data_IF_189716596596
#
_entry.id   IF_189716596596
#
_cell.length_a   1.000
_cell.length_b   1.000
_cell.length_c   1.000
_cell.angle_alpha   90.00
_cell.angle_beta   90.00
_cell.angle_gamma   90.00
#
_symmetry.space_group_name_H-M   'P 1'
#
loop_
_entity.id
_entity.type
_entity.pdbx_description
1 polymer ?
#
# COMPACT_ATOMS: atom_id res chain seq x y z
N UNK A 1 -83.12 27.02 -51.60
CA UNK A 1 -83.19 26.35 -51.15
C UNK A 1 -83.28 24.37 -51.05
N UNK A 2 -82.65 23.90 -50.32
CA UNK A 2 -82.50 23.77 -48.97
C UNK A 2 -81.07 23.30 -48.39
N UNK A 3 -81.65 23.76 -46.58
CA UNK A 3 -80.19 23.31 -45.84
C UNK A 3 -79.01 22.81 -45.93
N UNK A 4 -78.63 23.39 -44.15
CA UNK A 4 -77.12 22.94 -44.00
C UNK A 4 -77.05 21.54 -43.47
N UNK A 5 -76.49 20.65 -43.88
CA UNK A 5 -76.35 19.24 -43.41
C UNK A 5 -74.96 19.37 -42.22
N UNK A 6 -75.52 18.94 -40.81
CA UNK A 6 -74.52 18.37 -39.46
C UNK A 6 -73.57 17.64 -40.18
N UNK A 7 -72.55 17.88 -39.51
CA UNK A 7 -71.28 17.36 -39.37
C UNK A 7 -71.18 16.61 -37.99
N UNK A 8 -70.96 14.79 -37.37
CA UNK A 8 -71.17 14.00 -36.95
C UNK A 8 -69.22 14.18 -35.71
N UNK A 9 -69.14 14.14 -34.61
CA UNK A 9 -67.84 14.06 -33.82
C UNK A 9 -67.80 12.66 -34.20
N UNK A 10 -66.43 12.54 -34.42
CA UNK A 10 -65.90 11.25 -34.50
C UNK A 10 -65.28 11.37 -33.17
N UNK A 11 -65.32 10.58 -32.32
CA UNK A 11 -64.33 10.56 -30.60
C UNK A 11 -63.12 9.62 -31.18
N UNK A 12 -62.21 9.88 -30.93
CA UNK A 12 -60.53 9.50 -30.85
C UNK A 12 -60.83 8.20 -29.51
N UNK A 13 -60.60 7.08 -29.88
CA UNK A 13 -60.41 6.29 -28.78
C UNK A 13 -59.27 6.49 -28.19
N UNK A 14 -58.86 6.91 -26.62
CA UNK A 14 -57.65 6.97 -25.78
C UNK A 14 -56.70 6.09 -25.98
N UNK A 15 -55.47 6.46 -26.58
CA UNK A 15 -54.01 5.69 -26.49
C UNK A 15 -53.76 5.55 -24.96
N UNK A 16 -54.50 5.60 -24.07
CA UNK A 16 -54.37 4.94 -22.22
C UNK A 16 -54.70 3.73 -22.49
N UNK A 17 -55.82 2.65 -23.06
CA UNK A 17 -55.83 1.33 -23.17
C UNK A 17 -55.05 0.45 -23.78
N UNK A 18 -54.08 0.80 -24.55
CA UNK A 18 -53.18 -0.03 -25.68
C UNK A 18 -51.93 -0.44 -24.78
N UNK A 19 -51.49 0.56 -23.95
CA UNK A 19 -49.81 0.65 -23.46
C UNK A 19 -50.76 -0.24 -21.97
N UNK A 20 -51.60 -0.12 -21.77
CA UNK A 20 -52.23 -1.60 -20.51
C UNK A 20 -51.89 -2.38 -20.65
N UNK A 21 -52.48 -3.03 -21.86
CA UNK A 21 -52.61 -4.56 -22.16
C UNK A 21 -51.42 -5.02 -22.74
N UNK A 22 -50.26 -4.00 -23.59
CA UNK A 22 -48.97 -4.63 -23.58
C UNK A 22 -48.09 -4.68 -22.29
N UNK A 23 -48.33 -3.64 -21.12
CA UNK A 23 -47.47 -3.88 -19.88
C UNK A 23 -47.97 -5.20 -19.37
N UNK A 24 -49.24 -5.45 -19.22
CA UNK A 24 -50.03 -6.68 -18.70
C UNK A 24 -49.84 -7.96 -19.40
N UNK A 25 -49.14 -7.63 -20.37
CA UNK A 25 -48.86 -8.76 -21.34
C UNK A 25 -47.46 -8.90 -21.44
N UNK A 26 -46.89 -8.15 -20.85
CA UNK A 26 -45.27 -8.13 -20.30
C UNK A 26 -45.16 -8.98 -19.08
N UNK A 27 -46.20 -9.03 -17.87
CA UNK A 27 -46.08 -9.17 -16.84
C UNK A 27 -46.74 -10.74 -16.91
N UNK A 28 -47.22 -11.20 -17.76
CA UNK A 28 -47.40 -12.76 -17.90
C UNK A 28 -46.73 -13.51 -18.66
N UNK A 29 -45.39 -12.84 -19.05
CA UNK A 29 -44.30 -13.61 -20.14
C UNK A 29 -43.19 -13.76 -19.69
N UNK A 30 -43.15 -13.05 -18.76
CA UNK A 30 -41.84 -13.12 -17.73
C UNK A 30 -41.53 -14.23 -17.27
N UNK A 31 -40.82 -15.39 -16.72
CA UNK A 31 -40.19 -16.00 -15.94
C UNK A 31 -40.35 -14.95 -14.66
N UNK A 32 -40.94 -15.13 -13.56
CA UNK A 32 -40.92 -14.67 -12.44
C UNK A 32 -39.02 -14.94 -11.79
N UNK A 33 -38.20 -13.84 -12.23
CA UNK A 33 -36.56 -14.34 -11.92
C UNK A 33 -36.42 -14.74 -10.53
N UNK A 34 -36.87 -15.80 -9.76
CA UNK A 34 -36.84 -15.71 -8.11
C UNK A 34 -35.41 -16.03 -8.10
N UNK A 35 -34.66 -14.73 -7.39
CA UNK A 35 -33.45 -14.42 -6.97
C UNK A 35 -32.93 -16.00 -5.96
N UNK A 36 -31.37 -16.51 -6.95
CA UNK A 36 -31.66 -17.86 -6.55
C UNK A 36 -30.23 -17.72 -5.65
N UNK A 37 -30.07 -18.05 -4.30
CA UNK A 37 -29.03 -17.63 -3.40
C UNK A 37 -27.72 -18.32 -3.93
N UNK A 38 -27.28 -19.08 -5.28
CA UNK A 38 -26.21 -19.00 -6.16
C UNK A 38 -26.09 -17.61 -6.31
N UNK A 39 -26.66 -17.24 -7.13
CA UNK A 39 -26.61 -15.68 -7.89
C UNK A 39 -26.34 -14.75 -6.66
N UNK A 40 -27.02 -14.50 -5.44
CA UNK A 40 -26.50 -13.30 -4.37
C UNK A 40 -25.08 -14.14 -3.83
N UNK A 41 -24.71 -15.39 -3.38
CA UNK A 41 -23.54 -15.91 -2.80
C UNK A 41 -22.39 -15.70 -3.97
N UNK A 42 -22.73 -15.75 -5.40
CA UNK A 42 -21.89 -15.52 -6.39
C UNK A 42 -21.24 -13.84 -6.58
N UNK A 43 -22.26 -12.95 -6.25
CA UNK A 43 -22.44 -11.53 -6.37
C UNK A 43 -21.28 -10.97 -4.82
N UNK A 44 -22.06 -11.72 -3.67
CA UNK A 44 -21.13 -10.89 -2.43
C UNK A 44 -19.83 -11.71 -2.41
N UNK A 45 -19.65 -12.68 -2.91
CA UNK A 45 -18.10 -13.36 -2.77
C UNK A 45 -17.37 -12.48 -3.90
N UNK A 46 -17.98 -11.84 -4.49
CA UNK A 46 -17.00 -10.90 -5.87
C UNK A 46 -16.36 -9.37 -4.59
N UNK A 47 -17.56 -9.02 -3.83
CA UNK A 47 -16.96 -7.88 -2.91
C UNK A 47 -15.61 -8.05 -2.68
N UNK A 48 -14.73 -6.97 -2.69
CA UNK A 48 -13.45 -6.95 -2.16
C UNK A 48 -12.88 -6.60 -0.55
N UNK A 49 -12.60 -7.35 -0.03
CA UNK A 49 -11.83 -7.22 1.65
C UNK A 49 -11.16 -6.15 1.57
N UNK A 50 -11.44 -5.00 1.79
CA UNK A 50 -10.43 -3.93 1.46
C UNK A 50 -8.83 -3.57 2.61
N UNK A 51 -8.96 -4.77 3.35
CA UNK A 51 -7.44 -4.50 4.12
C UNK A 51 -6.87 -5.73 3.24
N UNK A 52 -7.50 -7.17 2.96
CA UNK A 52 -6.37 -7.89 2.57
C UNK A 52 -6.49 -7.98 0.77
N UNK A 53 -7.29 -7.08 -0.15
CA UNK A 53 -7.69 -6.90 -1.39
C UNK A 53 -7.68 -8.50 -2.12
N UNK A 54 -8.83 -9.09 -1.13
CA UNK A 54 -9.18 -10.10 -1.93
C UNK A 54 -10.68 -10.43 -2.42
N UNK A 55 -11.17 -10.91 -2.93
CA UNK A 55 -13.01 -11.45 -3.06
C UNK A 55 -13.22 -12.38 -1.72
N UNK A 56 -14.36 -11.47 -0.96
CA UNK A 56 -14.90 -12.25 0.30
C UNK A 56 -14.78 -13.79 0.36
N UNK A 57 -15.05 -14.30 -0.89
CA UNK A 57 -15.64 -15.61 -1.08
C UNK A 57 -14.36 -16.50 -1.20
N UNK A 58 -13.11 -16.22 -1.40
CA UNK A 58 -11.68 -16.27 -1.55
C UNK A 58 -11.34 -16.68 -0.46
N UNK A 59 -11.88 -15.85 0.87
CA UNK A 59 -11.34 -16.02 2.14
C UNK A 59 -12.33 -16.34 3.03
N UNK A 60 -13.77 -17.28 2.95
CA UNK A 60 -14.24 -17.92 3.31
C UNK A 60 -15.22 -16.72 4.20
N UNK A 61 -15.03 -15.94 4.23
CA UNK A 61 -15.82 -14.85 4.75
C UNK A 61 -17.54 -14.74 4.47
N UNK A 62 -17.93 -15.57 3.62
CA UNK A 62 -19.03 -15.54 3.33
C UNK A 62 -19.69 -16.99 3.57
N UNK A 63 -20.62 -16.86 4.43
CA UNK A 63 -21.84 -18.21 5.19
C UNK A 63 -22.66 -18.75 4.64
N UNK A 64 -23.68 -18.54 5.51
CA UNK A 64 -24.85 -19.22 4.74
C UNK A 64 -25.96 -17.91 3.77
N UNK A 65 -26.02 -18.15 3.26
CA UNK A 65 -26.43 -17.37 2.15
C UNK A 65 -28.41 -18.15 1.34
N UNK A 66 -29.11 -17.51 2.03
CA UNK A 66 -30.44 -17.99 1.75
C UNK A 66 -31.55 -16.68 0.92
N UNK A 67 -32.43 -17.00 0.42
CA UNK A 67 -33.59 -16.25 -0.50
C UNK A 67 -34.86 -16.55 -0.34
N UNK A 68 -35.79 -15.78 0.24
CA UNK A 68 -36.49 -16.47 0.84
C UNK A 68 -37.81 -15.01 0.92
N UNK A 69 -38.87 -14.91 -0.51
CA UNK A 69 -39.43 -13.65 -0.76
C UNK A 69 -38.88 -12.78 -1.20
N UNK A 70 -38.20 -13.20 -2.03
CA UNK A 70 -36.94 -11.92 -2.70
C UNK A 70 -36.09 -11.08 -1.43
N UNK A 71 -36.27 -11.33 -0.02
CA UNK A 71 -35.26 -11.24 0.60
C UNK A 71 -34.11 -11.99 0.78
N UNK A 72 -32.62 -11.49 0.62
CA UNK A 72 -31.13 -12.04 0.67
C UNK A 72 -30.91 -12.31 1.88
N UNK A 73 -31.09 -12.82 2.84
CA UNK A 73 -30.16 -12.95 4.24
C UNK A 73 -28.52 -13.43 3.57
N UNK A 74 -27.61 -12.84 4.09
CA UNK A 74 -26.19 -13.10 3.91
C UNK A 74 -25.41 -12.59 5.44
N UNK A 75 -24.64 -14.35 6.11
CA UNK A 75 -23.96 -13.86 6.59
C UNK A 75 -22.55 -13.72 6.36
N UNK A 76 -22.16 -12.78 7.10
CA UNK A 76 -20.08 -12.37 6.96
C UNK A 76 -19.91 -12.64 8.15
N UNK A 77 -18.71 -13.55 8.37
CA UNK A 77 -17.97 -13.58 9.07
C UNK A 77 -16.14 -12.59 8.85
N UNK A 78 -16.14 -11.92 9.66
CA UNK A 78 -15.27 -10.82 9.97
C UNK A 78 -13.99 -11.54 10.29
N UNK A 79 -12.72 -11.19 10.25
CA UNK A 79 -11.32 -11.74 10.79
C UNK A 79 -11.37 -10.91 12.02
N UNK A 80 -11.53 -10.12 12.41
CA UNK A 80 -11.76 -9.93 14.04
C UNK A 80 -12.71 -9.06 14.59
N UNK A 81 -13.29 -8.88 15.45
CA UNK A 81 -14.34 -7.61 16.17
C UNK A 81 -13.68 -6.72 16.08
N UNK A 82 -14.30 -5.46 15.62
CA UNK A 82 -14.14 -4.21 15.31
C UNK A 82 -13.39 -4.02 14.70
N UNK A 83 -12.92 -4.90 13.43
CA UNK A 83 -12.41 -4.52 12.24
C UNK A 83 -12.61 -2.98 11.61
N UNK A 84 -12.62 -2.10 11.52
CA UNK A 84 -12.73 -0.57 10.68
C UNK A 84 -13.43 -0.88 9.22
N UNK A 85 -13.01 -1.94 8.90
CA UNK A 85 -13.87 -1.92 7.28
C UNK A 85 -15.33 -2.89 7.53
N UNK A 86 -15.65 -3.34 8.75
CA UNK A 86 -17.12 -3.80 9.11
C UNK A 86 -18.18 -3.34 8.11
N UNK A 87 -18.53 -2.16 8.51
CA UNK A 87 -19.08 -0.91 8.28
C UNK A 87 -19.19 -0.91 6.50
N UNK A 88 -18.14 -1.03 6.14
CA UNK A 88 -17.48 -0.72 4.23
C UNK A 88 -18.15 -1.72 4.08
N UNK A 89 -17.67 -3.02 4.38
CA UNK A 89 -17.86 -4.21 4.16
C UNK A 89 -19.76 -4.94 4.26
N UNK A 90 -20.30 -4.00 5.07
CA UNK A 90 -21.69 -4.86 5.20
C UNK A 90 -22.50 -4.24 4.13
N UNK A 91 -21.78 -2.52 4.01
CA UNK A 91 -22.59 -1.59 2.89
C UNK A 91 -22.28 -2.35 1.09
N UNK A 92 -21.03 -2.82 1.11
CA UNK A 92 -20.53 -3.05 -0.64
C UNK A 92 -21.38 -4.51 -0.26
N UNK A 93 -21.74 -5.21 0.69
CA UNK A 93 -22.01 -6.46 0.44
C UNK A 93 -23.51 -6.47 0.07
N UNK A 94 -24.04 -5.34 0.96
CA UNK A 94 -25.61 -5.21 1.23
C UNK A 94 -26.04 -4.93 -0.33
N UNK A 95 -25.25 -4.21 -0.90
CA UNK A 95 -25.36 -2.99 -2.57
C UNK A 95 -25.19 -4.38 -3.12
N UNK A 96 -24.14 -5.21 -3.04
CA UNK A 96 -24.11 -6.29 -4.16
C UNK A 96 -25.39 -7.56 -4.17
N UNK A 97 -25.68 -7.42 -2.83
CA UNK A 97 -27.27 -8.82 -2.83
C UNK A 97 -28.46 -7.95 -3.84
N UNK A 98 -28.60 -6.44 -3.13
CA UNK A 98 -29.30 -6.08 -3.96
C UNK A 98 -29.40 -6.02 -5.47
N UNK A 99 -28.35 -6.01 -5.83
CA UNK A 99 -28.42 -5.56 -7.22
C UNK A 99 -28.79 -7.26 -8.15
N UNK A 100 -28.93 -8.45 -7.52
CA UNK A 100 -29.18 -9.37 -8.02
C UNK A 100 -30.72 -9.49 -8.63
N UNK A 101 -31.02 -9.88 -9.73
CA UNK A 101 -32.12 -9.68 -10.35
C UNK A 101 -33.65 -10.38 -9.05
N UNK A 102 -34.31 -10.15 -8.46
CA UNK A 102 -35.52 -10.60 -8.23
C UNK A 102 -35.11 -10.54 -6.47
N UNK A 103 -34.06 -10.04 -5.63
CA UNK A 103 -33.66 -9.42 -4.80
C UNK A 103 -34.18 -8.00 -4.55
N UNK A 104 -35.06 -7.52 -3.15
CA UNK A 104 -36.36 -6.99 -2.95
C UNK A 104 -35.19 -6.39 -2.11
N UNK A 105 -34.67 -7.35 -0.90
CA UNK A 105 -34.17 -6.49 0.67
C UNK A 105 -32.84 -7.32 0.50
N UNK A 106 -32.12 -6.70 1.28
CA UNK A 106 -30.77 -7.30 1.46
C UNK A 106 -30.68 -7.25 2.82
N UNK A 107 -30.43 -8.21 3.95
CA UNK A 107 -30.15 -8.46 4.79
C UNK A 107 -29.09 -9.14 5.88
N UNK A 108 -27.95 -8.34 5.98
CA UNK A 108 -26.62 -8.70 6.45
C UNK A 108 -26.41 -8.79 8.13
N UNK A 109 -26.09 -9.91 7.89
CA UNK A 109 -25.63 -10.80 9.52
C UNK A 109 -24.33 -10.69 9.39
N UNK A 110 -23.35 -9.79 10.23
CA UNK A 110 -22.22 -9.82 10.18
C UNK A 110 -21.62 -10.66 12.01
N UNK A 111 -21.35 -11.63 11.73
CA UNK A 111 -20.33 -12.23 12.61
C UNK A 111 -19.01 -12.46 12.75
N UNK A 112 -17.91 -12.78 13.34
CA UNK A 112 -16.34 -12.94 13.66
C UNK A 112 -16.46 -14.51 13.39
N UNK A 113 -15.63 -14.40 12.43
CA UNK A 113 -14.21 -15.58 12.42
C UNK A 113 -14.47 -16.79 13.61
N UNK A 114 -14.63 -18.00 13.99
CA UNK A 114 -13.97 -18.86 15.10
C UNK A 114 -12.49 -19.07 14.94
N UNK A 115 -11.65 -19.48 15.70
CA UNK A 115 -10.22 -19.93 16.00
C UNK A 115 -10.47 -21.02 15.03
N UNK A 116 -11.10 -21.80 14.52
CA UNK A 116 -10.75 -23.00 13.31
C UNK A 116 -10.42 -22.29 11.83
N UNK A 117 -11.18 -21.62 11.82
CA UNK A 117 -11.62 -20.17 10.46
C UNK A 117 -10.44 -19.62 10.59
N UNK A 118 -9.93 -18.61 11.67
CA UNK A 118 -8.73 -17.74 11.52
C UNK A 118 -7.28 -18.00 11.28
N UNK A 119 -7.39 -20.18 11.86
CA UNK A 119 -6.39 -20.46 11.40
C UNK A 119 -6.33 -21.03 10.13
N UNK A 120 -7.30 -21.65 9.34
CA UNK A 120 -7.26 -21.80 8.08
C UNK A 120 -7.27 -20.75 7.24
N UNK A 121 -7.68 -19.09 7.43
CA UNK A 121 -6.93 -18.42 6.49
C UNK A 121 -5.50 -17.70 6.98
N UNK A 122 -5.06 -17.76 7.93
CA UNK A 122 -3.73 -17.81 7.86
C UNK A 122 -3.33 -18.37 7.24
N UNK A 123 -3.09 -19.98 7.17
CA UNK A 123 -2.66 -20.99 6.47
C UNK A 123 -2.54 -20.63 4.69
N UNK A 124 -3.80 -20.10 4.42
CA UNK A 124 -3.92 -19.54 3.25
C UNK A 124 -3.05 -18.55 2.94
N UNK A 125 -3.45 -17.55 3.52
CA UNK A 125 -2.80 -15.95 3.15
C UNK A 125 -1.28 -16.92 3.38
N UNK A 126 -0.90 -17.90 4.09
CA UNK A 126 0.75 -18.13 4.20
C UNK A 126 1.50 -19.18 2.84
N UNK A 127 0.57 -19.31 2.12
CA UNK A 127 0.32 -20.38 1.05
C UNK A 127 1.81 -21.16 1.09
N UNK A 128 1.77 -22.21 2.29
CA UNK A 128 3.05 -22.95 2.54
C UNK A 128 4.24 -22.33 2.58
N UNK A 129 4.22 -21.02 2.82
CA UNK A 129 5.34 -20.85 2.92
C UNK A 129 6.36 -20.76 4.39
N UNK A 130 8.10 -21.25 4.57
CA UNK A 130 7.89 -21.62 5.79
C UNK A 130 8.38 -20.03 6.64
N UNK A 131 8.11 -21.02 8.20
CA UNK A 131 8.29 -19.66 9.19
C UNK A 131 9.71 -19.00 8.95
N UNK A 132 10.16 -17.92 8.29
CA UNK A 132 11.42 -16.92 8.33
C UNK A 132 11.04 -16.13 8.15
N UNK A 133 12.40 -15.06 7.81
CA UNK A 133 12.17 -13.86 6.95
C UNK A 133 12.02 -14.53 5.29
N UNK A 134 10.96 -13.80 5.20
CA UNK A 134 10.05 -14.02 3.76
C UNK A 134 11.30 -13.66 2.48
N UNK A 135 12.02 -13.05 2.52
CA UNK A 135 12.62 -12.08 1.76
C UNK A 135 14.13 -12.83 1.77
N UNK A 136 14.40 -13.84 0.85
CA UNK A 136 15.87 -14.21 0.60
C UNK A 136 16.40 -13.73 -0.83
N UNK A 137 17.80 -14.21 -0.43
CA UNK A 137 18.75 -14.41 -2.02
C UNK A 137 18.26 -14.41 -3.27
N UNK A 138 17.13 -15.26 -2.87
CA UNK A 138 16.66 -16.26 -4.14
C UNK A 138 14.44 -15.77 -4.61
N UNK A 139 14.66 -14.65 -3.52
CA UNK A 139 13.34 -14.53 -3.74
C UNK A 139 12.84 -13.07 -4.90
N UNK A 140 11.91 -13.33 -5.52
CA UNK A 140 10.92 -12.37 -6.33
C UNK A 140 11.04 -11.20 -5.97
N UNK A 141 11.07 -10.52 -4.56
CA UNK A 141 11.05 -9.52 -4.01
C UNK A 141 12.61 -8.54 -3.96
N UNK A 142 12.72 -7.45 -4.54
CA UNK A 142 14.05 -6.51 -4.25
C UNK A 142 13.72 -5.77 -2.94
N UNK A 143 14.52 -6.15 -2.15
CA UNK A 143 14.89 -5.51 -1.10
C UNK A 143 16.32 -4.43 -1.43
N UNK A 144 14.73 -2.91 -0.89
CA UNK A 144 15.64 -1.92 -1.06
C UNK A 144 15.42 -0.92 0.13
N UNK A 145 16.99 -0.90 1.48
CA UNK A 145 16.60 -0.11 2.50
C UNK A 145 17.52 1.50 1.93
N UNK A 146 17.04 2.46 2.53
CA UNK A 146 17.09 3.40 2.39
C UNK A 146 17.54 4.07 3.90
N UNK A 147 19.44 4.44 3.56
CA UNK A 147 19.83 4.90 4.97
C UNK A 147 20.34 6.35 4.78
N UNK A 148 20.60 6.88 6.24
CA UNK A 148 21.17 8.25 5.96
C UNK A 148 22.01 8.62 7.56
N UNK A 149 23.38 8.71 7.36
CA UNK A 149 24.16 9.93 8.13
C UNK A 149 23.71 10.02 9.35
N UNK A 150 22.54 11.28 8.96
CA UNK A 150 22.40 12.08 10.37
C UNK A 150 20.25 12.12 10.10
N UNK A 151 20.31 12.53 11.12
CA UNK A 151 18.65 13.03 10.95
C UNK A 151 18.19 13.97 10.42
N UNK A 152 17.32 14.35 9.71
CA UNK A 152 16.98 15.46 9.42
C UNK A 152 17.21 15.49 8.22
N UNK A 153 17.74 14.91 6.90
CA UNK A 153 18.06 15.21 5.79
C UNK A 153 17.17 14.51 4.87
N UNK A 154 15.85 14.45 5.20
CA UNK A 154 14.39 13.80 4.61
C UNK A 154 14.48 12.25 3.76
N UNK A 155 14.87 11.75 4.56
CA UNK A 155 15.31 10.10 4.58
C UNK A 155 13.37 9.90 4.20
N UNK A 156 13.04 9.67 5.49
CA UNK A 156 11.79 9.15 4.99
C UNK A 156 10.83 9.80 4.14
N UNK A 157 10.41 11.45 3.80
CA UNK A 157 10.17 12.10 2.93
C UNK A 157 10.27 11.34 1.40
N UNK A 158 11.84 11.13 1.42
CA UNK A 158 11.85 10.81 0.30
C UNK A 158 11.58 9.34 0.12
N UNK A 159 11.80 8.28 0.94
CA UNK A 159 11.43 6.86 1.27
C UNK A 159 9.66 6.75 0.90
N UNK A 160 9.17 7.65 1.50
CA UNK A 160 7.28 7.25 1.54
C UNK A 160 7.47 8.26 -0.32
N UNK A 161 7.69 8.94 -0.65
CA UNK A 161 7.58 9.20 -2.45
C UNK A 161 7.93 8.33 -3.39
N UNK A 162 9.14 7.69 -2.97
CA UNK A 162 9.53 6.91 -3.96
C UNK A 162 8.60 5.54 -3.76
N UNK A 163 8.27 5.02 -2.53
CA UNK A 163 7.34 4.07 -2.22
C UNK A 163 6.54 4.20 -3.45
N UNK A 164 5.63 5.67 -3.16
CA UNK A 164 4.27 5.79 -3.96
C UNK A 164 4.63 6.36 -5.65
N UNK A 165 6.05 6.67 -5.66
CA UNK A 165 6.20 6.58 -7.27
C UNK A 165 6.37 5.38 -7.80
N UNK A 166 6.80 4.30 -7.19
CA UNK A 166 6.88 3.02 -7.30
C UNK A 166 5.60 2.31 -7.60
N UNK A 167 4.66 2.29 -6.96
CA UNK A 167 3.42 1.85 -6.96
C UNK A 167 2.44 2.65 -8.23
N UNK A 168 2.93 3.72 -8.39
CA UNK A 168 2.05 4.46 -9.93
C UNK A 168 2.56 4.05 -10.78
N UNK A 169 3.88 3.34 -10.47
CA UNK A 169 3.67 2.40 -11.52
C UNK A 169 3.24 1.28 -12.50
N UNK A 170 2.72 0.61 -11.02
CA UNK A 170 2.49 -0.72 -11.35
C UNK A 170 3.04 -1.75 -10.47
N UNK A 171 3.93 -1.53 -9.56
CA UNK A 171 4.83 -2.77 -8.73
C UNK A 171 3.91 -2.66 -7.29
N UNK A 172 4.07 -4.13 -6.73
CA UNK A 172 3.29 -3.90 -5.61
C UNK A 172 4.65 -3.70 -4.61
N UNK A 173 4.41 -2.89 -3.91
CA UNK A 173 5.09 -2.49 -3.15
C UNK A 173 4.85 -2.54 -1.41
N UNK A 174 6.13 -2.29 -0.60
CA UNK A 174 5.98 -2.69 0.56
C UNK A 174 6.21 -2.18 1.28
N UNK A 175 6.42 -1.00 2.17
CA UNK A 175 6.79 -0.10 3.28
C UNK A 175 6.90 -0.50 4.43
N UNK A 176 8.46 -0.65 5.04
CA UNK A 176 9.09 -0.71 6.44
C UNK A 176 9.60 0.15 6.93
N UNK A 177 8.79 0.75 7.92
CA UNK A 177 9.50 1.78 8.79
C UNK A 177 9.82 1.30 9.97
N UNK A 178 11.45 1.31 10.08
CA UNK A 178 12.31 0.93 11.05
C UNK A 178 13.29 2.03 11.53
N UNK A 179 12.39 3.24 11.84
CA UNK A 179 13.01 4.36 12.38
C UNK A 179 12.33 4.08 14.03
N UNK A 180 12.38 3.92 14.70
CA UNK A 180 11.96 3.64 16.09
C UNK A 180 12.23 4.96 16.76
N UNK A 181 12.86 6.06 16.62
CA UNK A 181 12.53 7.35 17.13
C UNK A 181 12.19 8.52 16.47
N UNK A 182 11.84 8.19 15.32
CA UNK A 182 11.28 9.19 14.49
C UNK A 182 10.25 8.96 13.41
N UNK A 183 9.48 8.07 13.34
CA UNK A 183 8.46 7.06 13.20
C UNK A 183 7.65 8.14 12.10
N UNK A 184 7.64 8.32 10.93
CA UNK A 184 6.76 9.35 10.28
C UNK A 184 5.98 9.03 9.08
N UNK A 185 6.68 7.46 8.54
CA UNK A 185 5.98 7.01 7.52
C UNK A 185 4.43 7.31 7.33
N UNK A 186 3.75 6.96 8.58
CA UNK A 186 2.30 6.90 8.31
C UNK A 186 1.57 8.17 7.94
N UNK A 187 2.26 9.41 8.69
CA UNK A 187 1.48 10.63 8.30
C UNK A 187 2.14 11.33 6.95
N UNK A 188 3.33 10.73 6.84
CA UNK A 188 3.51 11.34 5.32
C UNK A 188 2.87 10.95 4.41
N UNK A 189 2.38 9.25 4.43
CA UNK A 189 1.13 8.88 3.47
C UNK A 189 -0.44 8.70 4.08
N UNK A 190 -0.75 10.03 4.81
CA UNK A 190 -2.09 10.20 5.35
C UNK A 190 -2.81 8.83 5.87
N UNK A 191 -1.68 8.17 6.66
CA UNK A 191 -2.54 7.09 7.32
C UNK A 191 -2.72 7.30 8.84
N UNK A 192 -3.46 8.47 9.21
CA UNK A 192 -4.35 8.71 10.40
C UNK A 192 -5.68 8.66 9.95
N UNK A 193 -6.02 8.09 11.22
CA UNK A 193 -7.53 8.36 11.30
C UNK A 193 -8.50 10.25 11.36
N UNK A 194 -9.59 10.24 11.53
CA UNK A 194 -10.44 11.53 11.84
C UNK A 194 -10.31 11.92 13.16
N UNK A 195 -9.61 11.07 13.81
CA UNK A 195 -9.01 11.93 15.18
C UNK A 195 -7.33 12.43 15.17
N UNK A 196 -6.68 11.95 14.21
CA UNK A 196 -5.61 12.44 13.53
C UNK A 196 -4.18 11.22 14.33
N UNK A 197 -4.96 10.36 14.75
CA UNK A 197 -4.19 9.41 15.50
C UNK A 197 -3.59 8.10 14.09
N UNK A 198 -2.69 7.58 14.22
CA UNK A 198 -1.72 6.70 13.20
C UNK A 198 -2.52 5.54 13.39
N UNK A 199 -3.05 5.21 11.72
CA UNK A 199 -3.76 3.30 11.59
C UNK A 199 -3.08 2.48 11.90
N UNK A 200 -3.69 1.85 12.63
CA UNK A 200 -3.01 0.26 13.39
C UNK A 200 -2.79 -0.59 12.16
N UNK A 201 -2.77 -1.82 12.12
CA UNK A 201 -2.27 -3.42 11.54
C UNK A 201 -3.28 -4.04 12.21
N UNK A 202 -4.56 -4.62 11.37
CA UNK A 202 -4.65 -5.97 11.99
C UNK A 202 -4.14 -6.84 12.66
N UNK A 203 -4.51 -7.44 13.40
CA UNK A 203 -3.92 -8.60 13.85
C UNK A 203 -5.03 -10.07 13.51
N UNK A 204 -4.75 -11.05 12.75
CA UNK A 204 -4.81 -12.32 12.87
C UNK A 204 -4.36 -13.51 13.21
N UNK A 205 -4.80 -13.83 14.60
CA UNK A 205 -3.55 -14.20 14.91
C UNK A 205 -2.02 -13.71 15.20
N UNK A 206 -1.17 -14.57 14.92
CA UNK A 206 0.43 -14.08 14.57
C UNK A 206 0.65 -13.06 12.92
N UNK A 207 -0.20 -13.28 12.29
CA UNK A 207 -0.46 -12.43 11.22
C UNK A 207 -0.35 -11.22 11.31
N UNK A 208 0.08 -10.08 10.47
CA UNK A 208 -0.46 -8.60 10.36
C UNK A 208 -0.43 -8.02 9.11
N UNK A 209 -1.54 -7.92 9.21
CA UNK A 209 -2.31 -7.14 7.74
C UNK A 209 -1.93 -5.89 7.91
N UNK A 210 -0.90 -4.95 6.90
CA UNK A 210 -0.31 -4.23 7.37
C UNK A 210 -1.88 -2.81 6.25
N UNK A 211 -1.84 -1.79 7.03
CA UNK A 211 -2.65 -0.56 6.37
C UNK A 211 -1.97 -0.51 4.97
N UNK A 212 -3.31 0.13 3.79
CA UNK A 212 -2.43 0.76 2.75
C UNK A 212 -2.74 2.19 2.46
N UNK A 213 -1.90 2.73 1.80
CA UNK A 213 -2.20 3.90 1.28
C UNK A 213 -1.51 4.29 0.11
N UNK A 214 -2.19 4.74 -0.95
CA UNK A 214 -1.67 4.73 -2.18
C UNK A 214 -1.19 3.29 -3.61
N UNK A 215 -1.61 2.60 -2.68
CA UNK A 215 -1.27 1.36 -2.96
C UNK A 215 0.03 0.51 -2.80
N UNK A 216 0.64 1.22 -1.37
CA UNK A 216 1.66 0.93 -0.92
C UNK A 216 1.14 0.34 0.65
N UNK A 217 1.69 -1.11 0.74
CA UNK A 217 1.38 -1.88 2.02
C UNK A 217 2.28 -1.23 2.99
N UNK A 218 1.61 -0.65 4.53
CA UNK A 218 3.20 -0.37 5.21
C UNK A 218 2.45 -0.43 6.33
N UNK A 219 3.97 -0.68 7.15
CA UNK A 219 4.35 -1.08 8.25
C UNK A 219 5.05 -0.06 8.97
N UNK A 220 5.06 0.65 10.12
CA UNK A 220 5.49 1.24 10.99
C UNK A 220 5.53 1.10 12.72
N UNK A 221 6.93 1.10 13.40
CA UNK A 221 6.59 0.50 14.67
C UNK A 221 5.72 1.43 15.57
N UNK A 222 6.02 2.72 15.00
CA UNK A 222 4.73 3.97 15.99
C UNK A 222 3.46 3.31 16.21
N UNK A 223 2.80 2.25 14.51
CA UNK A 223 1.87 1.71 14.91
C UNK A 223 1.31 0.49 15.96
N UNK A 224 2.24 0.30 16.55
CA UNK A 224 2.61 -0.62 18.01
C UNK A 224 2.24 -0.11 19.65
N UNK A 225 2.68 1.25 19.46
CA UNK A 225 3.06 1.98 21.03
C UNK A 225 1.36 1.86 21.13
N UNK A 226 1.51 1.93 22.40
CA UNK A 226 0.00 1.97 23.10
C UNK A 226 -0.82 3.33 23.48
N UNK A 227 -1.78 3.67 23.20
CA UNK A 227 -2.58 4.84 23.31
C UNK A 227 -2.07 5.47 24.40
N UNK A 228 -1.88 6.69 24.57
CA UNK A 228 -0.79 7.73 25.44
C UNK A 228 0.79 7.22 25.86
N UNK A 229 1.59 6.53 24.73
CA UNK A 229 2.53 6.09 24.87
C UNK A 229 3.38 7.53 23.70
N UNK A 230 2.73 7.48 22.63
CA UNK A 230 2.89 8.44 21.25
C UNK A 230 4.31 9.18 21.62
N UNK A 231 3.93 10.20 23.00
CA UNK A 231 5.03 10.51 23.42
C UNK A 231 5.74 10.38 24.88
N UNK A 232 5.79 9.18 25.00
CA UNK A 232 6.35 8.53 25.76
C UNK A 232 8.17 7.87 25.02
N UNK A 233 8.96 8.42 25.90
CA UNK A 233 10.47 7.97 24.83
C UNK A 233 10.25 6.54 25.74
N UNK A 234 10.01 5.78 24.71
CA UNK A 234 9.96 3.91 24.96
C UNK A 234 11.36 4.10 24.77
N UNK A 235 12.09 3.40 25.94
CA UNK A 235 13.68 3.14 25.91
C UNK A 235 14.10 1.63 25.04
N UNK A 236 13.97 1.54 23.64
CA UNK A 236 13.71 0.53 22.57
C UNK A 236 15.38 -0.16 23.05
N UNK A 237 15.50 -1.31 23.56
CA UNK A 237 16.74 -2.35 23.20
C UNK A 237 16.87 -2.66 22.14
N UNK A 238 18.26 -2.83 21.67
CA UNK A 238 18.85 -3.53 20.70
C UNK A 238 18.00 -5.06 20.29
N UNK A 239 18.21 -5.69 21.22
CA UNK A 239 17.85 -7.05 21.01
C UNK A 239 15.68 -6.46 20.70
N UNK A 240 15.26 -5.94 21.49
CA UNK A 240 13.77 -5.75 21.03
C UNK A 240 13.65 -5.53 20.02
N UNK A 241 14.35 -4.36 19.11
CA UNK A 241 14.41 -3.58 18.08
C UNK A 241 14.91 -4.80 16.88
N UNK A 242 15.65 -5.74 17.01
CA UNK A 242 15.81 -6.81 16.41
C UNK A 242 15.31 -7.95 16.15
N UNK A 243 14.29 -8.36 17.58
CA UNK A 243 13.34 -9.07 17.15
C UNK A 243 11.85 -7.73 16.35
N UNK A 244 11.41 -6.98 16.35
CA UNK A 244 10.61 -6.13 15.93
C UNK A 244 10.76 -5.96 14.45
N UNK A 245 11.95 -5.87 14.11
CA UNK A 245 12.48 -6.15 12.43
C UNK A 245 12.10 -7.28 12.33
N UNK A 246 12.48 -8.36 12.78
CA UNK A 246 12.26 -9.46 12.45
C UNK A 246 10.98 -10.14 12.58
N UNK A 247 10.36 -9.73 13.13
CA UNK A 247 8.69 -9.89 13.24
C UNK A 247 8.18 -9.21 11.91
N UNK A 248 8.58 -7.84 11.39
CA UNK A 248 8.01 -7.20 10.49
C UNK A 248 8.08 -7.73 9.07
N UNK A 249 9.17 -8.53 8.91
CA UNK A 249 10.08 -9.47 8.02
C UNK A 249 9.46 -10.86 7.58
N UNK A 250 8.67 -11.23 8.74
CA UNK A 250 8.41 -12.88 8.97
C UNK A 250 6.46 -12.56 9.32
N UNK A 251 6.29 -11.53 9.84
CA UNK A 251 4.56 -12.05 10.21
C UNK A 251 3.31 -11.15 9.63
N UNK A 252 4.69 -10.20 8.82
CA UNK A 252 3.56 -8.55 8.17
C UNK A 252 3.21 -9.33 6.56
N UNK A 253 2.23 -9.64 7.06
CA UNK A 253 1.60 -10.10 5.43
C UNK A 253 1.46 -8.84 4.29
N UNK A 254 2.71 -8.75 3.78
CA UNK A 254 2.85 -7.79 2.06
C UNK A 254 2.49 -8.66 0.82
N UNK A 255 2.17 -9.68 1.11
CA UNK A 255 1.85 -10.58 -0.17
C UNK A 255 2.68 -10.98 -1.10
N UNK A 256 2.93 -10.48 -1.96
CA UNK A 256 3.62 -11.13 -3.44
C UNK A 256 4.19 -9.13 -3.71
N UNK A 257 5.37 -9.28 -3.30
CA UNK A 257 5.94 -7.61 -3.76
C UNK A 257 7.23 -7.82 -4.87
N UNK A 258 7.18 -7.17 -5.76
CA UNK A 258 7.87 -6.55 -6.41
C UNK A 258 9.21 -5.93 -5.85
N UNK A 259 9.17 -5.24 -5.32
CA UNK A 259 9.81 -4.34 -4.29
C UNK A 259 9.00 -4.18 -2.54
N UNK A 260 10.14 -4.12 -1.56
CA UNK A 260 10.42 -3.69 -0.19
C UNK A 260 11.25 -2.32 0.55
N UNK A 261 10.91 -1.28 0.75
CA UNK A 261 11.66 -0.39 1.22
C UNK A 261 12.25 -0.35 2.49
N UNK A 262 12.66 -0.45 3.30
CA UNK A 262 13.06 0.05 4.40
C UNK A 262 13.38 1.17 4.69
N UNK A 263 12.60 2.17 5.35
CA UNK A 263 13.41 3.40 6.12
C UNK A 263 14.32 2.93 7.21
N UNK A 264 15.24 3.28 6.95
CA UNK A 264 16.24 2.67 8.03
C UNK A 264 16.42 4.13 9.17
N UNK A 265 16.52 3.91 10.59
CA UNK A 265 16.87 5.13 11.60
C UNK A 265 18.19 5.77 10.99
N UNK A 266 18.43 6.73 11.70
CA UNK A 266 19.62 7.36 10.98
C UNK A 266 21.01 6.77 11.50
N UNK A 267 22.14 6.60 11.16
CA UNK A 267 23.47 6.65 11.73
C UNK A 267 23.23 4.81 11.40
N UNK A 268 24.54 4.43 12.57
CA UNK A 268 25.06 3.16 12.23
C UNK A 268 24.57 2.38 13.41
N UNK A 269 23.26 2.42 14.06
CA UNK A 269 22.66 1.69 15.52
C UNK A 269 22.75 0.24 15.16
N UNK A 270 22.50 -0.48 16.28
CA UNK A 270 21.31 -1.82 16.17
C UNK A 270 20.51 -2.14 15.28
N UNK A 271 19.66 -1.37 14.34
CA UNK A 271 18.63 -1.38 13.67
C UNK A 271 19.40 -1.60 12.46
N UNK A 272 20.44 -1.01 11.86
CA UNK A 272 20.97 -0.89 10.71
C UNK A 272 22.00 -2.09 10.78
N UNK A 273 22.53 -2.85 11.74
CA UNK A 273 23.13 -3.69 12.09
C UNK A 273 22.10 -4.83 11.83
N UNK A 274 20.65 -4.72 12.84
CA UNK A 274 20.13 -6.15 12.82
C UNK A 274 19.26 -6.34 11.07
N UNK A 275 18.98 -5.44 10.31
CA UNK A 275 18.57 -5.72 8.97
C UNK A 275 20.05 -6.00 8.25
N UNK A 276 21.08 -5.62 8.53
CA UNK A 276 21.99 -6.33 7.74
C UNK A 276 22.57 -7.44 7.98
N UNK A 277 22.18 -8.23 8.74
CA UNK A 277 22.16 -9.59 9.65
C UNK A 277 20.65 -10.22 8.98
N UNK A 278 19.97 -10.03 9.09
CA UNK A 278 18.87 -10.30 8.15
C UNK A 278 17.88 -10.08 6.96
N UNK A 279 18.67 -9.26 6.20
CA UNK A 279 18.70 -9.31 5.20
C UNK A 279 19.96 -8.69 4.46
N UNK A 280 21.15 -9.55 4.29
CA UNK A 280 22.44 -9.35 3.30
C UNK A 280 22.09 -9.03 1.98
N UNK A 281 21.35 -9.27 1.52
CA UNK A 281 21.53 -9.24 0.30
C UNK A 281 20.47 -7.80 -0.23
N UNK A 282 20.36 -7.00 0.48
CA UNK A 282 19.32 -6.00 -0.01
C UNK A 282 20.10 -4.52 -0.34
N UNK A 283 19.80 -4.15 -1.40
CA UNK A 283 20.00 -3.10 -1.83
C UNK A 283 20.06 -1.40 -0.95
N UNK A 284 20.88 -0.81 -0.68
CA UNK A 284 21.60 0.19 0.26
C UNK A 284 21.35 1.78 -0.96
N UNK A 285 20.32 2.74 -0.86
CA UNK A 285 20.40 3.75 -1.15
C UNK A 285 20.53 4.31 0.55
N UNK A 286 21.55 4.99 -0.17
CA UNK A 286 22.20 6.45 0.94
C UNK A 286 21.99 8.06 0.70
N UNK A 287 21.00 8.11 1.85
CA UNK A 287 20.23 9.78 1.49
C UNK A 287 21.39 10.93 2.01
N UNK A 288 21.85 12.01 1.59
CA UNK A 288 22.59 12.38 1.59
C UNK A 288 21.91 14.11 1.37
N UNK A 289 22.41 15.48 2.15
CA UNK A 289 22.59 16.85 1.53
C UNK A 289 23.68 16.78 1.13
N UNK A 290 23.47 18.24 0.35
CA UNK A 290 25.02 19.13 0.62
C UNK A 290 25.95 19.36 1.17
N UNK A 291 25.29 19.42 2.43
CA UNK A 291 25.96 19.86 3.77
C UNK A 291 27.34 19.05 3.83
N UNK A 292 28.42 19.66 3.81
CA UNK A 292 29.43 18.48 4.09
C UNK A 292 29.81 17.45 5.43
N UNK A 293 29.06 18.35 6.12
CA UNK A 293 28.51 17.30 7.84
C UNK A 293 27.97 16.49 7.41
N UNK A 294 26.78 16.38 6.61
CA UNK A 294 25.81 15.25 6.34
C UNK A 294 26.54 13.97 5.10
N UNK A 295 27.14 14.83 4.30
CA UNK A 295 27.87 13.92 3.84
C UNK A 295 29.26 13.11 4.08
N UNK A 296 29.78 13.50 5.60
CA UNK A 296 30.79 12.69 6.00
C UNK A 296 30.70 11.47 6.57
N UNK A 297 28.89 11.67 7.39
CA UNK A 297 28.59 10.40 8.10
C UNK A 297 27.55 10.27 7.00
N UNK A 298 27.19 10.25 6.11
CA UNK A 298 26.64 9.58 5.38
C UNK A 298 27.45 8.28 4.69
N UNK A 299 28.86 8.51 4.48
CA UNK A 299 29.73 7.81 3.72
C UNK A 299 29.69 6.74 4.78
N UNK A 300 29.39 6.55 5.74
CA UNK A 300 29.59 5.90 7.47
C UNK A 300 28.91 5.06 7.22
N UNK A 301 27.53 5.46 6.93
CA UNK A 301 25.99 4.14 6.76
C UNK A 301 26.29 3.75 5.52
N UNK A 302 26.88 3.84 4.20
CA UNK A 302 27.62 3.47 3.23
C UNK A 302 28.26 2.20 3.34
N UNK A 303 29.43 2.20 4.47
CA UNK A 303 30.43 1.45 4.54
C UNK A 303 29.74 0.37 5.57
N UNK A 304 28.84 0.97 6.50
CA UNK A 304 28.23 -0.20 7.61
C UNK A 304 27.61 -1.52 6.58
N UNK A 305 26.67 -0.44 5.98
CA UNK A 305 26.30 -1.56 4.84
C UNK A 305 26.86 -2.40 3.87
N UNK A 306 27.73 -2.21 3.31
CA UNK A 306 28.86 -2.82 3.12
C UNK A 306 29.45 -3.79 4.02
N UNK A 307 29.74 -3.86 5.09
CA UNK A 307 30.19 -4.62 6.23
C UNK A 307 29.28 -5.75 6.71
N UNK A 308 28.05 -5.51 6.54
CA UNK A 308 27.39 -6.45 6.86
C UNK A 308 27.02 -6.89 5.18
N UNK A 309 27.53 -7.14 4.30
CA UNK A 309 27.04 -7.56 3.14
C UNK A 309 26.34 -7.28 1.99
N UNK A 310 25.53 -5.95 2.36
CA UNK A 310 24.66 -5.06 2.02
C UNK A 310 25.18 -4.67 0.34
N UNK A 311 24.44 -4.46 -0.65
CA UNK A 311 25.16 -3.38 -1.51
C UNK A 311 24.43 -2.07 -2.05
N UNK A 312 25.44 -1.21 -1.79
CA UNK A 312 24.98 0.08 -2.12
C UNK A 312 25.07 0.63 -3.37
N UNK A 313 23.17 0.70 -3.99
CA UNK A 313 23.23 0.85 -5.14
C UNK A 313 23.30 2.24 -5.79
N UNK A 314 23.28 3.49 -4.93
CA UNK A 314 23.04 4.45 -4.75
C UNK A 314 23.52 5.93 -4.00
N UNK A 315 23.67 6.84 -4.49
CA UNK A 315 23.65 7.94 -3.59
C UNK A 315 22.35 8.72 -4.05
N UNK A 316 21.88 9.41 -3.38
CA UNK A 316 20.69 10.50 -3.32
C UNK A 316 20.78 11.32 -2.67
N UNK A 317 20.93 12.54 -3.14
CA UNK A 317 21.21 13.79 -2.30
C UNK A 317 20.07 14.86 -2.15
N UNK A 318 19.48 14.89 -1.11
CA UNK A 318 18.03 15.62 -1.18
C UNK A 318 18.56 16.99 -0.49
N UNK A 319 17.50 18.05 -0.62
CA UNK A 319 17.85 19.10 -0.55
C UNK A 319 18.67 19.56 -1.12
N UNK A 320 18.87 19.90 -2.60
CA UNK A 320 19.72 20.43 -3.62
C UNK A 320 19.17 21.42 -3.46
N UNK A 321 19.87 22.25 -4.61
CA UNK A 321 19.58 23.70 -5.14
C UNK A 321 18.20 23.53 -5.38
N UNK A 322 17.61 24.66 -4.46
CA UNK A 322 15.96 25.24 -4.50
C UNK A 322 15.62 25.60 -5.88
N UNK A 323 14.95 25.15 -6.86
CA UNK A 323 14.45 26.05 -8.10
C UNK A 323 13.22 26.98 -8.00
N UNK A 324 13.89 28.60 -8.50
CA UNK A 324 13.26 29.43 -7.95
C UNK A 324 11.57 29.68 -8.77
N UNK A 325 10.99 30.59 -9.01
CA UNK A 325 9.78 30.87 -10.22
C UNK A 325 10.28 31.18 -11.45
N UNK A 326 11.55 32.19 -11.43
CA UNK A 326 12.22 33.02 -12.60
C UNK A 326 13.22 31.48 -13.12
N UNK A 327 13.17 30.43 -12.82
CA UNK A 327 14.05 29.43 -13.27
C UNK A 327 15.53 29.19 -12.54
N UNK A 328 15.67 30.38 -11.99
CA UNK A 328 17.35 30.22 -11.23
C UNK A 328 17.13 29.30 -10.46
N UNK A 329 18.39 29.04 -9.38
CA UNK A 329 18.54 28.16 -8.39
C UNK A 329 19.19 28.56 -6.97
N UNK A 330 18.39 28.69 -6.16
CA UNK A 330 19.57 28.61 -4.65
C UNK A 330 20.28 27.55 -4.19
N UNK A 331 21.48 27.56 -3.91
CA UNK A 331 22.11 26.66 -3.26
C UNK A 331 21.77 27.06 -1.71
N UNK A 332 21.01 27.14 -1.41
CA UNK A 332 20.39 27.10 0.31
C UNK A 332 21.79 25.90 1.36
N UNK A 333 22.07 25.03 0.72
CA UNK A 333 23.16 24.18 1.67
C UNK A 333 24.06 24.18 0.84
N UNK A 334 24.42 24.66 -0.23
CA UNK A 334 25.62 24.24 -1.09
C UNK A 334 24.77 23.18 -2.01
N UNK A 335 25.92 22.66 -2.73
CA UNK A 335 26.16 22.24 -3.85
C UNK A 335 27.25 20.72 -3.99
N UNK A 336 27.38 19.06 -4.47
CA UNK A 336 27.96 18.40 -4.87
C UNK A 336 28.43 17.66 -3.37
N UNK A 337 27.74 17.29 -2.15
CA UNK A 337 27.76 16.54 -0.69
C UNK A 337 27.55 14.82 -1.70
N UNK A 338 26.55 14.92 -2.29
CA UNK A 338 25.82 13.48 -3.12
C UNK A 338 27.20 13.01 -3.87
N UNK A 339 27.69 13.92 -4.98
CA UNK A 339 28.35 13.01 -5.64
C UNK A 339 29.81 13.17 -4.73
N UNK A 340 30.22 13.67 -3.85
CA UNK A 340 31.29 13.26 -2.79
C UNK A 340 31.56 11.99 -2.17
N UNK A 341 29.90 11.74 -1.39
CA UNK A 341 29.31 10.83 -1.02
C UNK A 341 29.54 9.14 -1.79
N UNK A 342 28.80 9.48 -2.86
CA UNK A 342 28.86 8.49 -4.57
C UNK A 342 30.68 7.95 -5.02
N UNK A 343 31.44 8.98 -4.91
CA UNK A 343 32.72 8.81 -5.10
C UNK A 343 33.72 8.11 -3.73
N UNK A 344 33.34 8.69 -2.92
CA UNK A 344 33.87 8.36 -1.56
C UNK A 344 33.45 6.44 -0.92
N UNK A 345 31.93 6.34 -1.91
CA UNK A 345 31.62 4.66 -1.94
C UNK A 345 32.17 3.87 -3.01
N UNK A 346 32.79 4.39 -3.83
CA UNK A 346 32.86 3.62 -5.18
C UNK A 346 34.45 2.93 -4.86
N UNK A 347 34.39 1.97 -4.77
CA UNK A 347 35.36 1.00 -4.89
C UNK A 347 36.33 0.57 -6.30
N UNK A 348 37.05 -0.40 -6.39
CA UNK A 348 37.19 -0.97 -7.75
C UNK A 348 36.35 -2.32 -8.29
N UNK A 349 36.01 -2.08 -9.01
CA UNK A 349 34.75 -3.03 -9.35
C UNK A 349 33.12 -2.81 -8.91
N UNK A 350 33.20 -1.75 -8.35
CA UNK A 350 31.82 -1.49 -7.67
C UNK A 350 31.34 0.18 -7.57
N UNK A 351 31.23 0.26 -8.62
CA UNK A 351 30.96 2.01 -8.94
C UNK A 351 29.41 2.14 -8.17
N UNK A 352 29.41 3.25 -7.13
CA UNK A 352 28.48 3.59 -6.63
C UNK A 352 27.95 5.22 -7.08
N UNK A 353 26.98 4.94 -8.02
CA UNK A 353 26.53 6.44 -8.89
C UNK A 353 25.54 7.40 -8.02
N UNK A 354 25.45 8.86 -8.25
CA UNK A 354 24.27 9.61 -7.74
C UNK A 354 23.55 9.09 -8.38
N UNK A 355 22.23 8.60 -7.95
CA UNK A 355 21.18 8.23 -8.58
C UNK A 355 20.06 9.03 -8.64
N UNK A 356 19.79 10.31 -7.85
CA UNK A 356 19.28 11.69 -7.98
C UNK A 356 19.87 12.43 -7.17
N UNK A 357 19.41 13.71 -7.46
CA UNK A 357 19.53 15.18 -6.48
C UNK A 357 18.26 15.76 -6.47
N UNK A 358 17.74 16.09 -5.29
CA UNK A 358 16.25 16.30 -4.99
C UNK A 358 16.22 17.89 -4.66
N UNK A 359 15.97 18.24 -5.36
CA UNK A 359 15.64 20.00 -5.34
C UNK A 359 14.83 20.17 -4.05
N UNK A 360 15.48 21.44 -3.11
CA UNK A 360 14.82 21.49 -1.74
C UNK A 360 13.03 22.30 -2.66
N UNK A 361 12.64 21.60 -2.01
CA UNK A 361 10.93 22.34 -2.28
C UNK A 361 9.85 22.58 -1.77
N UNK A 362 9.11 23.54 -0.92
CA UNK A 362 8.28 23.73 -0.34
C UNK A 362 7.39 22.97 -0.36
N UNK A 363 6.90 22.92 -1.49
CA UNK A 363 5.61 22.39 -1.94
C UNK A 363 5.96 20.65 -1.27
N UNK A 364 7.09 19.75 -1.04
CA UNK A 364 7.40 18.65 -0.95
C UNK A 364 7.29 18.53 0.37
N UNK A 365 7.45 19.85 1.57
CA UNK A 365 7.42 19.80 2.84
C UNK A 365 5.81 20.18 3.40
N UNK A 366 4.94 21.02 2.46
CA UNK A 366 3.61 20.67 2.37
C UNK A 366 2.87 19.45 2.62
N UNK A 367 3.31 18.76 1.00
CA UNK A 367 2.58 17.65 0.81
C UNK A 367 2.63 16.43 1.88
N UNK A 368 4.12 16.27 2.79
CA UNK A 368 4.70 15.30 3.92
C UNK A 368 3.82 16.21 4.66
N UNK A 369 3.28 17.28 5.45
CA UNK A 369 2.67 17.47 6.23
C UNK A 369 1.10 17.08 6.48
N UNK A 370 1.02 17.69 5.22
CA UNK A 370 -0.44 16.77 4.52
C UNK A 370 -0.85 15.52 4.51
N UNK A 371 -0.15 14.53 4.62
CA UNK A 371 0.16 12.73 3.82
C UNK A 371 -0.62 12.77 2.76
N UNK A 372 -0.01 13.77 2.07
CA UNK A 372 -0.62 13.38 0.64
C UNK A 372 0.94 13.91 -0.49
N UNK A 373 1.64 12.95 -0.96
CA UNK A 373 2.96 12.75 -1.47
C UNK A 373 3.07 13.27 -2.45
N UNK A 374 4.13 13.94 -2.96
CA UNK A 374 3.91 15.21 -3.79
C UNK A 374 4.15 14.68 -5.85
N UNK A 375 4.90 13.40 -5.46
CA UNK A 375 4.67 12.62 -6.64
C UNK A 375 3.28 11.95 -7.88
N UNK A 376 2.33 12.64 -6.60
CA UNK A 376 1.01 12.06 -6.99
C UNK A 376 0.15 13.46 -6.96
N UNK A 377 0.08 14.43 -6.04
CA UNK A 377 -0.33 15.91 -5.46
C UNK A 377 0.11 16.73 -6.41
N UNK A 378 1.30 17.02 -7.02
CA UNK A 378 2.15 17.84 -7.41
C UNK A 378 3.31 17.45 -8.54
N UNK A 379 2.73 16.93 -9.28
CA UNK A 379 3.85 16.15 -10.43
C UNK A 379 4.80 17.35 -11.02
N UNK A 380 4.91 18.36 -10.80
CA UNK A 380 5.33 19.17 -11.95
C UNK A 380 6.24 19.72 -10.97
N UNK A 381 6.67 20.15 -9.90
CA UNK A 381 7.56 20.19 -8.99
C UNK A 381 8.65 19.39 -9.48
N UNK A 382 9.94 20.07 -9.12
CA UNK A 382 11.26 19.84 -9.85
C UNK A 382 11.40 18.37 -8.83
N UNK A 383 11.17 18.69 -7.54
CA UNK A 383 11.38 17.55 -6.26
C UNK A 383 10.67 16.39 -6.85
N UNK A 384 9.21 16.26 -7.19
CA UNK A 384 8.65 15.32 -7.69
C UNK A 384 8.66 14.58 -9.17
N UNK A 385 9.36 15.29 -9.58
CA UNK A 385 10.00 15.16 -11.49
C UNK A 385 11.42 14.07 -10.86
N UNK A 386 12.23 14.41 -10.12
CA UNK A 386 13.61 13.93 -9.36
C UNK A 386 12.92 12.69 -8.95
N UNK A 387 12.25 12.55 -8.02
CA UNK A 387 11.91 11.56 -7.24
C UNK A 387 11.06 10.35 -8.37
N UNK A 388 10.27 10.96 -9.34
CA UNK A 388 9.67 9.67 -10.19
C UNK A 388 10.46 9.39 -11.18
N UNK A 389 11.68 10.25 -11.86
CA UNK A 389 12.50 9.43 -12.50
C UNK A 389 13.56 8.47 -11.91
N UNK A 390 13.81 8.84 -10.33
CA UNK A 390 14.47 7.86 -9.75
C UNK A 390 13.92 6.85 -9.53
N UNK A 391 12.45 6.50 -9.69
CA UNK A 391 11.76 5.46 -9.23
C UNK A 391 11.66 4.96 -10.58
N UNK A 392 11.50 5.45 -11.91
CA UNK A 392 11.54 5.08 -13.36
C UNK A 392 12.56 4.04 -13.37
N UNK A 393 14.22 4.58 -12.91
CA UNK A 393 15.11 3.65 -13.22
C UNK A 393 15.57 2.91 -11.99
N UNK A 394 14.96 2.90 -11.05
CA UNK A 394 15.04 1.32 -9.79
C UNK A 394 13.81 0.75 -10.48
N UNK A 395 13.31 0.67 -11.40
CA UNK A 395 11.99 -0.13 -11.67
C UNK A 395 12.77 -0.77 -13.23
N UNK A 396 13.27 0.14 -13.73
CA UNK A 396 14.21 -0.36 -14.91
C UNK A 396 15.63 -1.55 -14.96
N UNK A 397 15.56 -1.37 -13.86
CA UNK A 397 16.95 -1.52 -13.18
C UNK A 397 17.00 -3.31 -13.16
N UNK A 398 17.20 -3.92 -14.12
CA UNK A 398 17.27 -6.02 -14.27
C UNK A 398 17.91 -5.93 -12.91
N UNK A 399 17.50 -6.77 -12.39
CA UNK A 399 18.17 -7.28 -11.08
C UNK A 399 19.37 -8.68 -11.55
N UNK A 400 20.67 -8.61 -11.27
CA UNK A 400 21.26 -8.90 -11.56
C UNK A 400 20.88 -10.47 -11.74
N UNK A 401 20.94 -11.19 -12.50
CA UNK A 401 20.75 -12.46 -12.69
C UNK A 401 21.87 -13.91 -13.11
N UNK A 402 23.37 -12.84 -12.71
CA UNK A 402 24.47 -13.45 -12.87
C UNK A 402 24.09 -13.96 -11.76
N UNK A 403 24.65 -15.52 -11.72
CA UNK A 403 24.50 -16.74 -10.97
C UNK A 403 23.97 -17.16 -10.01
N UNK A 404 22.39 -17.23 -10.73
CA UNK A 404 21.24 -17.82 -9.98
C UNK A 404 20.82 -18.87 -10.74
N UNK A 405 20.81 -19.80 -10.47
CA UNK A 405 20.37 -21.40 -10.73
C UNK A 405 18.66 -21.45 -11.35
N UNK A 406 18.99 -21.61 -12.82
CA UNK A 406 17.49 -21.28 -13.23
C UNK A 406 17.10 -23.42 -12.64
N UNK A 407 15.75 -23.05 -12.42
CA UNK A 407 15.39 -24.13 -11.33
C UNK A 407 14.54 -24.95 -12.61
N UNK A 408 15.64 -25.34 -13.20
CA UNK A 408 15.54 -26.95 -14.57
C UNK A 408 15.48 -28.19 -13.83
N UNK A 409 14.55 -29.08 -13.54
CA UNK A 409 15.15 -30.00 -13.47
C UNK A 409 14.88 -30.81 -14.60
N UNK A 410 15.55 -31.69 -14.78
CA UNK A 410 15.67 -32.13 -16.17
C UNK A 410 14.81 -33.61 -15.86
N UNK A 411 13.57 -33.63 -16.56
CA UNK A 411 12.70 -34.56 -16.14
C UNK A 411 13.41 -36.13 -16.98
#
# INVERSE_FOLDING_TARGET
>A
MPEPRESPKKSWPSEKNAASDENARKMQNGALVNADAASVRSAVSAVIDPELRRPLGELDMIGDVTVDDGVAHVKVALTIVGCPAAVRIESEVREAAAHVPGVLRADIEMGVMTPAQRSALTERLRAGRPRGVAFTADGLTRVIAVTSGKGGVGKSTLTANLAVALAARGLSVGLVDADVHGFSIPGLLGLVDSAGRTVRPTRIDQLIVPPIAYDVKTVSIGMFLREGDEGAAVAWRGPMLHRTVQQFLTDVHFGDLDILLLDMPPGTGDVAISVGQLLPHADVLVVTTPQPAAAEVAVRSGVLARQTGQRVVGVIENMAPMVLPDGTTLELFGSGGGAAVAASLTESGDEVPLVASVPLSSALRVAGDSGAPIVLSDPGDPAAHAITVLAAKIASEPRGLAGRKLPLQPR
#
